data_IF_678339285630
#
_entry.id   IF_678339285630
#
_cell.length_a   1.000
_cell.length_b   1.000
_cell.length_c   1.000
_cell.angle_alpha   90.00
_cell.angle_beta   90.00
_cell.angle_gamma   90.00
#
_symmetry.space_group_name_H-M   'P 1'
#
loop_
_entity.id
_entity.type
_entity.pdbx_description
1 polymer ?
#
# COMPACT_ATOMS: atom_id res chain seq x y z
N UNK A 1 44.18 -78.56 -79.86
CA UNK A 1 42.88 -79.47 -79.82
C UNK A 1 42.09 -78.42 -79.46
N UNK A 2 41.71 -77.67 -77.85
CA UNK A 2 40.67 -76.62 -77.63
C UNK A 2 40.64 -75.64 -79.01
N UNK A 3 41.22 -75.08 -79.62
CA UNK A 3 41.43 -74.18 -80.70
C UNK A 3 40.77 -74.45 -81.48
N UNK A 4 41.46 -76.25 -81.83
CA UNK A 4 40.61 -76.70 -82.95
C UNK A 4 39.08 -76.84 -83.51
N UNK A 5 38.20 -77.24 -82.06
CA UNK A 5 37.11 -77.52 -81.65
C UNK A 5 36.45 -75.71 -81.87
N UNK A 6 37.11 -74.63 -81.31
CA UNK A 6 36.57 -73.48 -81.28
C UNK A 6 36.46 -72.81 -82.87
N UNK A 7 37.51 -73.58 -83.86
CA UNK A 7 37.16 -73.16 -84.84
C UNK A 7 35.52 -73.40 -85.79
N UNK A 8 35.10 -74.75 -85.49
CA UNK A 8 33.88 -74.72 -85.98
C UNK A 8 32.73 -74.08 -85.54
N UNK A 9 31.29 -73.94 -86.06
CA UNK A 9 30.42 -72.91 -85.66
C UNK A 9 29.16 -74.23 -85.96
N UNK A 10 27.94 -73.52 -85.23
CA UNK A 10 27.01 -74.04 -84.77
C UNK A 10 26.68 -75.60 -84.64
N UNK A 11 25.85 -76.31 -85.56
CA UNK A 11 26.00 -77.94 -85.05
C UNK A 11 27.57 -78.48 -85.81
N UNK A 12 28.49 -78.26 -86.23
CA UNK A 12 29.60 -78.24 -86.63
C UNK A 12 30.60 -78.50 -85.47
N UNK A 13 30.99 -77.64 -84.44
CA UNK A 13 31.05 -77.15 -83.13
C UNK A 13 30.75 -78.25 -82.38
N UNK A 14 29.13 -78.29 -82.25
CA UNK A 14 28.69 -79.24 -81.29
C UNK A 14 29.15 -80.79 -81.42
N UNK A 15 29.17 -81.34 -82.52
CA UNK A 15 29.39 -82.55 -83.21
C UNK A 15 30.79 -82.77 -82.84
N UNK A 16 31.75 -81.80 -83.14
CA UNK A 16 33.12 -81.64 -83.00
C UNK A 16 33.66 -81.65 -81.55
N UNK A 17 32.53 -81.22 -80.54
CA UNK A 17 33.11 -80.92 -79.26
C UNK A 17 32.51 -82.32 -78.87
N UNK A 18 30.97 -83.04 -79.18
CA UNK A 18 30.92 -84.15 -78.00
C UNK A 18 31.82 -85.14 -78.97
N UNK A 19 32.21 -85.49 -79.96
CA UNK A 19 32.93 -86.35 -80.90
C UNK A 19 34.21 -86.66 -79.78
N UNK A 20 35.10 -85.22 -79.59
CA UNK A 20 36.64 -84.94 -79.43
C UNK A 20 36.57 -85.21 -77.47
N UNK A 21 35.47 -85.14 -76.74
CA UNK A 21 34.90 -84.92 -75.46
C UNK A 21 34.52 -85.60 -74.81
N UNK A 22 33.70 -86.33 -75.73
CA UNK A 22 32.31 -87.79 -74.99
C UNK A 22 32.43 -88.71 -76.27
N UNK A 23 33.11 -88.69 -77.22
CA UNK A 23 33.53 -89.61 -77.91
C UNK A 23 32.39 -90.26 -78.51
N UNK A 24 31.04 -89.50 -79.19
CA UNK A 24 29.98 -89.98 -79.29
C UNK A 24 29.61 -88.63 -80.19
N UNK A 25 28.70 -89.12 -81.12
CA UNK A 25 27.87 -87.70 -81.85
C UNK A 25 26.59 -87.61 -80.84
N UNK A 26 26.07 -86.34 -80.68
CA UNK A 26 25.37 -85.64 -79.73
C UNK A 26 24.31 -86.24 -80.52
N UNK A 27 22.74 -86.46 -79.66
CA UNK A 27 21.76 -86.49 -80.40
C UNK A 27 20.94 -85.02 -80.73
N UNK A 28 19.81 -85.13 -81.36
CA UNK A 28 19.10 -83.97 -81.73
C UNK A 28 18.71 -83.39 -81.49
N UNK A 29 18.46 -83.32 -79.81
CA UNK A 29 17.79 -82.35 -78.65
C UNK A 29 19.21 -81.71 -77.88
N UNK A 30 20.03 -82.50 -78.31
CA UNK A 30 21.31 -82.02 -77.14
C UNK A 30 22.22 -80.87 -78.29
N UNK A 31 21.79 -81.25 -79.83
CA UNK A 31 22.30 -80.19 -80.68
C UNK A 31 21.30 -79.58 -80.21
N UNK A 32 20.39 -79.26 -80.61
CA UNK A 32 19.33 -78.38 -81.11
C UNK A 32 19.02 -77.53 -79.14
N UNK A 33 19.06 -78.31 -78.26
CA UNK A 33 19.87 -77.52 -77.26
C UNK A 33 21.20 -76.41 -77.12
N UNK A 34 22.42 -76.90 -77.36
CA UNK A 34 23.61 -75.93 -77.36
C UNK A 34 23.31 -75.11 -78.53
N UNK A 35 23.05 -75.02 -79.86
CA UNK A 35 22.57 -74.28 -80.46
C UNK A 35 21.77 -73.56 -80.06
N UNK A 36 20.57 -73.22 -79.69
CA UNK A 36 19.97 -72.63 -79.22
C UNK A 36 20.47 -71.63 -77.95
N UNK A 37 21.55 -72.16 -77.26
CA UNK A 37 22.55 -71.37 -76.76
C UNK A 37 23.77 -70.27 -77.51
N UNK A 38 23.76 -71.38 -78.20
CA UNK A 38 24.87 -70.40 -79.27
C UNK A 38 24.35 -69.17 -80.09
N UNK A 39 23.15 -69.21 -80.45
CA UNK A 39 22.52 -68.30 -81.31
C UNK A 39 21.62 -67.28 -80.09
N UNK A 40 21.86 -67.89 -78.62
CA UNK A 40 21.17 -66.58 -77.77
C UNK A 40 22.44 -65.67 -77.85
N UNK A 41 23.33 -66.16 -77.88
CA UNK A 41 24.80 -65.17 -77.46
C UNK A 41 25.46 -65.92 -76.71
N UNK A 42 25.40 -67.26 -76.19
CA UNK A 42 26.12 -67.79 -75.30
C UNK A 42 27.47 -67.91 -76.17
N UNK A 43 28.96 -67.70 -75.20
CA UNK A 43 30.12 -67.99 -75.39
C UNK A 43 30.33 -69.59 -75.64
N UNK A 44 30.91 -69.84 -77.14
CA UNK A 44 31.31 -71.29 -77.24
C UNK A 44 32.21 -71.69 -76.58
N UNK A 45 32.64 -70.95 -75.47
CA UNK A 45 34.06 -72.05 -74.36
C UNK A 45 32.93 -71.92 -73.01
N UNK A 46 32.01 -71.36 -72.87
CA UNK A 46 30.93 -71.78 -71.83
C UNK A 46 30.09 -72.93 -72.47
N UNK A 47 30.04 -73.31 -73.70
CA UNK A 47 29.22 -74.18 -74.49
C UNK A 47 30.01 -75.33 -74.08
N UNK A 48 30.99 -75.31 -74.58
CA UNK A 48 32.44 -76.48 -74.30
C UNK A 48 32.42 -76.73 -72.92
N UNK A 49 32.61 -76.28 -72.10
CA UNK A 49 32.21 -76.80 -70.61
C UNK A 49 30.97 -76.91 -69.71
N UNK A 50 30.68 -76.76 -70.92
CA UNK A 50 28.99 -77.51 -70.41
C UNK A 50 28.65 -78.82 -70.85
N UNK A 51 28.98 -79.20 -71.63
CA UNK A 51 29.18 -80.36 -73.08
C UNK A 51 30.48 -81.50 -72.22
N UNK A 52 31.65 -80.85 -71.52
CA UNK A 52 32.54 -81.48 -70.50
C UNK A 52 32.27 -81.82 -69.64
N UNK A 53 30.94 -80.91 -68.76
CA UNK A 53 30.08 -81.28 -67.19
C UNK A 53 29.09 -82.79 -67.41
N UNK A 54 28.10 -82.77 -68.70
CA UNK A 54 26.84 -82.84 -68.85
C UNK A 54 26.79 -84.50 -68.72
N UNK A 55 27.97 -85.42 -68.92
CA UNK A 55 28.07 -86.77 -68.51
C UNK A 55 29.13 -87.29 -67.75
N UNK A 56 28.94 -87.85 -66.92
CA UNK A 56 30.12 -88.48 -65.97
C UNK A 56 30.93 -89.83 -66.77
N UNK A 57 30.40 -90.41 -67.55
CA UNK A 57 30.74 -91.53 -68.38
C UNK A 57 32.17 -90.40 -69.16
N UNK A 58 32.75 -90.46 -69.01
CA UNK A 58 33.98 -89.41 -70.05
C UNK A 58 35.03 -90.64 -70.52
N UNK A 59 34.96 -90.69 -71.90
CA UNK A 59 36.39 -91.22 -73.04
C UNK A 59 37.69 -91.02 -71.86
N UNK A 60 38.49 -92.08 -71.70
CA UNK A 60 40.43 -91.37 -71.51
C UNK A 60 40.29 -90.00 -72.39
N UNK A 61 40.02 -88.70 -71.72
CA UNK A 61 40.76 -87.91 -72.36
C UNK A 61 41.73 -87.51 -72.45
N UNK A 62 42.28 -87.17 -74.07
CA UNK A 62 44.20 -86.82 -74.23
C UNK A 62 44.63 -85.94 -72.86
N UNK A 63 45.66 -85.64 -72.46
CA UNK A 63 45.96 -85.12 -71.13
C UNK A 63 46.30 -83.75 -71.69
N UNK A 64 46.38 -83.21 -72.63
CA UNK A 64 46.43 -81.83 -73.40
C UNK A 64 44.90 -81.35 -73.36
N UNK A 65 44.14 -82.19 -73.88
CA UNK A 65 42.77 -81.88 -73.62
C UNK A 65 42.16 -81.21 -72.09
N UNK A 66 42.23 -82.37 -71.26
CA UNK A 66 42.06 -82.47 -69.95
C UNK A 66 42.45 -81.23 -69.68
N UNK A 67 43.58 -80.78 -69.30
CA UNK A 67 44.60 -79.45 -69.03
C UNK A 67 43.64 -78.28 -69.50
N UNK A 68 43.79 -78.36 -71.15
CA UNK A 68 43.47 -77.15 -71.37
C UNK A 68 41.30 -76.94 -71.00
N UNK A 69 41.08 -77.93 -71.00
CA UNK A 69 39.14 -77.79 -70.59
C UNK A 69 39.40 -77.39 -69.08
N UNK A 70 40.42 -77.66 -68.20
CA UNK A 70 40.60 -77.42 -66.48
C UNK A 70 41.07 -75.79 -66.80
N UNK A 71 42.04 -75.75 -67.90
CA UNK A 71 42.44 -74.21 -67.63
C UNK A 71 41.68 -73.20 -68.36
N UNK A 72 40.66 -73.75 -68.77
CA UNK A 72 39.62 -72.74 -69.70
C UNK A 72 38.92 -72.35 -68.44
N UNK A 73 38.42 -73.68 -67.57
CA UNK A 73 37.60 -73.55 -66.37
C UNK A 73 38.10 -72.14 -65.31
N UNK A 74 39.23 -72.25 -65.00
CA UNK A 74 39.91 -71.86 -64.36
C UNK A 74 40.05 -69.86 -64.63
N UNK A 75 40.29 -70.14 -66.13
CA UNK A 75 40.51 -68.71 -66.50
C UNK A 75 38.73 -67.71 -66.35
N UNK A 76 37.81 -69.03 -66.77
CA UNK A 76 36.41 -68.63 -67.20
C UNK A 76 35.88 -67.88 -65.12
N UNK A 77 36.40 -68.85 -64.63
CA UNK A 77 36.06 -68.58 -62.76
C UNK A 77 36.96 -67.00 -62.18
N UNK A 78 37.55 -66.97 -62.90
CA UNK A 78 38.74 -65.82 -62.78
C UNK A 78 38.39 -64.73 -63.60
N UNK A 79 37.52 -64.70 -64.63
CA UNK A 79 36.78 -63.80 -65.35
C UNK A 79 35.49 -63.26 -64.84
N UNK A 80 34.73 -64.33 -64.48
CA UNK A 80 33.62 -64.18 -62.98
C UNK A 80 34.07 -63.25 -62.24
N UNK A 81 34.73 -63.60 -61.61
CA UNK A 81 35.33 -62.60 -60.20
C UNK A 81 36.11 -61.80 -60.43
N UNK A 82 36.73 -61.57 -61.40
CA UNK A 82 37.27 -60.05 -62.01
C UNK A 82 35.66 -59.07 -62.38
N UNK A 83 34.50 -60.04 -62.77
CA UNK A 83 34.09 -58.72 -63.15
C UNK A 83 32.63 -58.45 -62.07
N UNK A 84 32.42 -59.64 -61.17
CA UNK A 84 32.20 -59.64 -60.12
C UNK A 84 32.90 -57.98 -59.28
N UNK A 85 34.28 -58.33 -59.30
CA UNK A 85 34.76 -56.82 -58.47
C UNK A 85 34.73 -55.90 -59.26
N UNK A 86 34.57 -55.53 -60.30
CA UNK A 86 34.10 -54.20 -61.32
C UNK A 86 32.59 -54.11 -60.89
N UNK A 87 31.91 -54.74 -60.66
CA UNK A 87 30.91 -54.38 -60.52
C UNK A 87 30.36 -53.88 -59.07
N UNK A 88 31.15 -54.34 -58.25
CA UNK A 88 31.57 -54.22 -56.91
C UNK A 88 32.09 -52.48 -56.56
N UNK A 89 32.54 -52.16 -57.38
CA UNK A 89 33.72 -51.14 -57.67
C UNK A 89 32.95 -49.82 -58.19
N UNK A 90 32.28 -50.03 -58.88
CA UNK A 90 31.34 -49.41 -59.85
C UNK A 90 29.69 -48.58 -58.51
N UNK A 91 29.63 -50.07 -57.77
CA UNK A 91 28.93 -49.98 -56.82
C UNK A 91 28.99 -49.07 -55.70
N UNK A 92 30.19 -49.20 -55.86
CA UNK A 92 30.94 -48.40 -54.52
C UNK A 92 31.12 -46.98 -55.32
N UNK A 93 31.64 -46.89 -56.44
CA UNK A 93 32.04 -45.55 -56.48
C UNK A 93 30.56 -44.86 -56.94
N UNK A 94 29.38 -45.26 -57.12
CA UNK A 94 28.14 -44.56 -57.30
C UNK A 94 27.59 -44.38 -55.59
N UNK A 95 28.18 -45.18 -54.85
CA UNK A 95 27.67 -44.63 -53.39
C UNK A 95 28.41 -43.60 -53.07
N UNK A 96 30.30 -43.58 -53.16
CA UNK A 96 31.28 -42.47 -52.73
C UNK A 96 30.46 -41.13 -53.34
N UNK A 97 30.10 -41.53 -55.00
CA UNK A 97 29.33 -39.91 -55.51
C UNK A 97 28.30 -39.43 -54.35
N UNK A 98 27.43 -40.61 -54.27
CA UNK A 98 26.09 -40.10 -53.27
C UNK A 98 26.80 -39.44 -52.02
N UNK A 99 27.62 -40.23 -51.55
CA UNK A 99 28.20 -39.87 -50.20
C UNK A 99 28.77 -38.09 -49.82
N UNK A 100 29.45 -37.84 -50.71
CA UNK A 100 30.08 -36.58 -51.50
C UNK A 100 29.08 -35.63 -51.74
N UNK A 101 28.26 -35.48 -52.16
CA UNK A 101 26.94 -35.04 -52.19
C UNK A 101 26.66 -35.15 -51.15
N UNK A 102 25.72 -35.79 -50.42
CA UNK A 102 25.14 -35.24 -49.12
C UNK A 102 26.25 -34.70 -47.70
N UNK A 103 27.55 -34.88 -48.05
CA UNK A 103 28.41 -33.88 -47.41
C UNK A 103 28.53 -32.43 -47.97
N UNK A 104 28.58 -32.36 -49.21
CA UNK A 104 28.76 -30.94 -49.09
C UNK A 104 26.89 -30.56 -48.81
N UNK A 105 25.82 -30.98 -49.18
CA UNK A 105 24.59 -30.30 -48.57
C UNK A 105 24.73 -30.26 -47.30
N UNK A 106 25.38 -31.00 -46.36
CA UNK A 106 25.64 -31.07 -45.16
C UNK A 106 26.06 -29.85 -44.51
N UNK A 107 27.58 -29.58 -45.00
CA UNK A 107 28.11 -28.26 -45.45
C UNK A 107 27.61 -27.19 -45.64
N UNK A 108 26.42 -26.86 -46.46
CA UNK A 108 25.88 -25.97 -46.89
C UNK A 108 24.86 -25.30 -46.11
N UNK A 109 24.23 -26.34 -45.69
CA UNK A 109 23.55 -26.35 -44.38
C UNK A 109 23.65 -25.85 -42.86
N UNK A 110 25.25 -26.39 -42.45
CA UNK A 110 26.34 -25.96 -41.32
C UNK A 110 26.53 -24.68 -41.65
N UNK A 111 26.67 -23.97 -42.72
CA UNK A 111 27.17 -22.95 -42.99
C UNK A 111 26.08 -21.85 -42.75
N UNK A 112 24.55 -22.59 -43.45
CA UNK A 112 23.53 -21.62 -43.35
C UNK A 112 22.85 -21.35 -41.63
N UNK A 113 23.35 -22.26 -40.99
CA UNK A 113 22.70 -22.41 -39.61
C UNK A 113 23.93 -21.74 -38.59
N UNK A 114 25.63 -21.90 -39.16
CA UNK A 114 26.01 -20.59 -38.44
C UNK A 114 26.30 -19.04 -38.92
N UNK A 115 25.56 -18.90 -39.64
CA UNK A 115 25.22 -17.37 -40.24
C UNK A 115 23.80 -17.21 -39.27
N UNK A 116 22.75 -18.19 -39.49
CA UNK A 116 21.43 -17.81 -38.55
C UNK A 116 21.78 -17.75 -37.07
N UNK A 117 22.96 -18.21 -36.28
CA UNK A 117 23.40 -18.26 -35.11
C UNK A 117 23.93 -16.92 -35.22
N UNK A 118 25.27 -16.51 -35.76
CA UNK A 118 25.28 -15.32 -35.85
C UNK A 118 24.54 -13.91 -35.59
N UNK A 119 23.86 -14.19 -36.94
CA UNK A 119 22.98 -12.68 -37.16
C UNK A 119 22.21 -12.82 -35.59
N UNK A 120 21.30 -14.27 -35.16
CA UNK A 120 20.62 -13.66 -34.01
C UNK A 120 21.23 -13.24 -32.87
N UNK A 121 22.62 -13.41 -32.61
CA UNK A 121 23.75 -13.28 -31.49
C UNK A 121 23.59 -11.47 -31.74
N UNK A 122 24.09 -11.58 -32.97
CA UNK A 122 24.39 -9.91 -33.20
C UNK A 122 22.91 -8.92 -32.55
N UNK A 123 21.76 -9.28 -33.15
CA UNK A 123 20.34 -9.27 -32.35
C UNK A 123 19.97 -9.12 -31.00
N UNK A 124 20.36 -10.02 -31.01
CA UNK A 124 20.78 -9.97 -28.88
C UNK A 124 21.19 -9.37 -28.20
N UNK A 125 22.76 -9.02 -29.05
CA UNK A 125 23.71 -7.90 -28.45
C UNK A 125 23.10 -6.73 -28.19
N UNK A 126 22.83 -6.51 -29.81
CA UNK A 126 22.43 -4.60 -29.92
C UNK A 126 21.20 -4.97 -28.96
N UNK A 127 19.71 -5.33 -28.74
CA UNK A 127 18.89 -4.91 -27.62
C UNK A 127 19.45 -5.27 -26.31
N UNK A 128 20.66 -5.81 -26.32
CA UNK A 128 21.16 -5.49 -24.39
C UNK A 128 21.50 -4.54 -24.34
N UNK A 129 22.45 -3.90 -25.67
CA UNK A 129 23.34 -2.62 -25.70
C UNK A 129 21.93 -1.51 -25.21
N UNK A 130 20.66 -1.52 -25.87
CA UNK A 130 19.49 -0.61 -25.84
C UNK A 130 19.44 -0.84 -24.36
N UNK A 131 19.38 -1.71 -23.40
CA UNK A 131 18.31 -2.04 -22.49
C UNK A 131 19.27 -1.48 -21.70
N UNK A 132 20.79 -2.05 -21.60
CA UNK A 132 21.59 -1.81 -20.91
C UNK A 132 21.94 0.59 -20.89
N UNK A 133 21.62 1.10 -22.43
CA UNK A 133 21.66 2.29 -22.25
C UNK A 133 20.33 3.05 -21.98
N UNK A 134 19.33 2.47 -21.69
CA UNK A 134 18.29 2.47 -21.22
C UNK A 134 18.05 2.89 -19.61
N UNK A 135 18.97 1.74 -19.07
CA UNK A 135 18.72 1.98 -17.62
C UNK A 135 19.80 2.63 -17.09
N UNK A 136 20.99 2.82 -17.42
CA UNK A 136 22.03 3.89 -17.59
C UNK A 136 20.97 5.14 -17.44
N UNK A 137 20.51 5.48 -18.24
CA UNK A 137 19.24 6.89 -18.47
C UNK A 137 18.80 6.89 -17.16
N UNK A 138 18.02 5.25 -16.84
CA UNK A 138 16.99 5.75 -16.00
C UNK A 138 17.75 6.04 -14.43
N UNK A 139 19.23 5.62 -14.23
CA UNK A 139 19.62 5.78 -13.43
C UNK A 139 19.90 7.20 -12.63
N UNK A 140 20.06 8.10 -14.10
CA UNK A 140 20.66 9.55 -14.06
C UNK A 140 19.03 10.11 -13.73
N UNK A 141 18.38 9.83 -14.39
CA UNK A 141 16.96 10.66 -13.83
C UNK A 141 16.63 10.28 -12.49
N UNK A 142 16.37 9.58 -11.81
CA UNK A 142 16.76 8.94 -10.75
C UNK A 142 17.30 9.56 -9.46
N UNK A 143 18.94 9.90 -10.09
CA UNK A 143 19.73 10.43 -9.09
C UNK A 143 19.41 11.86 -9.06
N UNK A 144 18.87 12.42 -10.44
CA UNK A 144 18.44 13.96 -10.68
C UNK A 144 17.03 14.44 -9.59
N UNK A 145 15.76 13.74 -9.74
CA UNK A 145 14.91 13.69 -9.13
C UNK A 145 15.45 13.40 -7.60
N UNK A 146 16.01 13.20 -7.12
CA UNK A 146 16.71 12.56 -5.53
C UNK A 146 17.14 13.81 -5.55
N UNK A 147 18.30 14.57 -6.24
CA UNK A 147 19.09 15.60 -6.02
C UNK A 147 17.63 16.84 -5.69
N UNK A 148 16.76 16.77 -6.64
CA UNK A 148 16.22 17.84 -6.19
C UNK A 148 14.94 17.77 -5.47
N UNK A 149 14.03 16.39 -4.95
CA UNK A 149 13.98 15.84 -3.38
C UNK A 149 14.51 16.76 -2.62
N UNK A 150 15.55 16.23 -2.77
CA UNK A 150 16.91 16.95 -1.46
C UNK A 150 17.26 18.13 -1.10
N UNK A 151 16.87 19.36 -2.39
CA UNK A 151 17.39 20.46 -2.37
C UNK A 151 16.13 21.38 -2.09
N UNK A 152 14.69 20.47 -2.59
CA UNK A 152 13.83 21.27 -2.67
C UNK A 152 12.69 21.05 -1.11
N UNK A 153 13.23 19.80 -0.80
CA UNK A 153 12.42 19.35 0.58
C UNK A 153 12.88 19.76 1.38
N UNK A 154 14.13 19.50 1.91
CA UNK A 154 14.71 19.38 3.02
C UNK A 154 15.34 21.18 3.60
N UNK A 155 15.37 22.16 2.98
CA UNK A 155 15.19 23.24 3.39
C UNK A 155 13.96 23.94 3.59
N UNK A 156 12.85 23.55 2.47
CA UNK A 156 11.20 23.85 3.12
C UNK A 156 11.37 23.32 4.41
N UNK A 157 11.13 22.09 4.64
CA UNK A 157 11.21 21.38 6.14
C UNK A 157 12.06 22.19 7.13
N UNK A 158 13.25 22.27 7.10
CA UNK A 158 13.94 22.93 8.41
C UNK A 158 13.34 25.03 8.33
N UNK A 159 12.74 25.19 7.32
CA UNK A 159 12.28 26.73 7.37
C UNK A 159 10.96 26.65 7.80
N UNK A 160 10.16 25.39 7.91
CA UNK A 160 8.58 25.11 8.07
C UNK A 160 8.88 25.02 9.53
N UNK A 161 9.87 24.33 9.76
CA UNK A 161 10.45 24.11 11.70
C UNK A 161 11.01 25.11 12.37
N UNK A 162 11.73 25.87 11.54
CA UNK A 162 12.11 27.63 12.46
C UNK A 162 10.74 27.84 12.35
N UNK A 163 10.15 28.39 11.14
CA UNK A 163 8.50 29.38 11.57
C UNK A 163 7.79 28.66 12.79
N UNK A 164 7.59 27.06 12.82
CA UNK A 164 7.22 26.72 13.93
C UNK A 164 7.39 27.07 15.13
N UNK A 165 9.03 27.20 15.46
CA UNK A 165 9.40 27.64 16.74
C UNK A 165 9.07 28.89 16.83
N UNK A 166 9.82 29.43 16.06
CA UNK A 166 9.19 31.33 16.06
C UNK A 166 7.67 31.66 16.42
N UNK A 167 6.89 30.69 15.39
CA UNK A 167 5.65 31.32 16.26
C UNK A 167 5.22 30.73 17.78
N UNK A 168 5.87 29.57 18.10
CA UNK A 168 5.99 28.97 19.38
C UNK A 168 6.45 29.66 20.60
N UNK A 169 7.38 30.76 20.49
CA UNK A 169 7.97 31.41 20.92
C UNK A 169 6.93 32.87 21.40
N UNK A 170 6.58 33.09 19.88
CA UNK A 170 5.54 34.22 19.94
C UNK A 170 4.51 34.26 20.61
N UNK A 171 3.89 33.05 20.90
CA UNK A 171 2.68 32.56 21.18
C UNK A 171 2.98 32.24 23.14
N UNK A 172 4.18 32.10 23.70
CA UNK A 172 4.42 31.83 24.39
C UNK A 172 5.09 33.17 25.48
N UNK A 173 5.86 34.24 24.52
CA UNK A 173 6.13 35.38 24.85
C UNK A 173 4.58 36.28 25.30
N UNK A 174 3.49 36.17 24.37
CA UNK A 174 2.35 36.70 24.27
C UNK A 174 1.25 36.30 25.93
N UNK A 175 1.47 35.08 25.45
CA UNK A 175 0.92 34.66 26.96
C UNK A 175 1.61 35.17 28.37
N UNK A 176 2.84 34.84 28.47
CA UNK A 176 3.74 35.26 29.61
C UNK A 176 2.87 36.86 30.09
N UNK A 177 3.05 37.89 28.79
CA UNK A 177 3.01 38.66 29.09
C UNK A 177 1.48 39.36 29.18
N UNK A 178 0.58 38.47 28.77
CA UNK A 178 -0.79 38.93 29.45
C UNK A 178 -1.11 38.88 30.84
N UNK A 179 -0.42 37.44 30.98
CA UNK A 179 -0.70 36.99 32.66
C UNK A 179 -0.52 37.88 33.61
N UNK A 180 0.90 38.43 33.18
CA UNK A 180 2.02 39.25 34.28
C UNK A 180 0.75 40.36 34.08
N UNK A 181 0.16 41.09 32.58
CA UNK A 181 -0.85 42.62 32.97
C UNK A 181 -2.29 42.10 33.79
N UNK A 182 -2.55 40.76 33.42
CA UNK A 182 -3.98 40.44 34.13
C UNK A 182 -3.36 40.24 35.78
N UNK A 183 -2.21 39.26 36.14
CA UNK A 183 -1.74 39.82 37.95
C UNK A 183 -1.73 41.31 38.42
N UNK A 184 -1.62 42.20 37.81
CA UNK A 184 -1.09 43.43 37.86
C UNK A 184 -2.63 44.07 37.89
N UNK A 185 -3.10 43.98 37.15
CA UNK A 185 -4.45 44.54 37.39
C UNK A 185 -5.50 44.00 38.66
N UNK A 186 -5.13 42.19 39.08
CA UNK A 186 -5.81 41.84 40.06
C UNK A 186 -4.94 42.10 41.86
N UNK A 187 -3.82 42.88 41.25
CA UNK A 187 -3.28 43.45 42.90
C UNK A 187 -4.07 44.32 42.70
N UNK A 188 -3.59 45.27 42.27
CA UNK A 188 -4.67 46.87 41.80
C UNK A 188 -5.63 46.86 42.68
N UNK A 189 -6.64 45.88 42.07
CA UNK A 189 -7.84 45.97 41.91
C UNK A 189 -8.49 45.28 43.47
N UNK A 190 -7.25 44.26 43.87
CA UNK A 190 -7.03 43.78 45.80
C UNK A 190 -6.97 45.46 46.34
N UNK A 191 -5.59 45.73 45.97
CA UNK A 191 -5.54 47.11 46.91
C UNK A 191 -6.49 47.98 46.86
N UNK A 192 -7.56 48.68 45.67
CA UNK A 192 -8.18 49.12 45.77
C UNK A 192 -9.31 48.45 46.49
N UNK A 193 -9.87 47.29 46.62
CA UNK A 193 -11.18 46.42 47.54
C UNK A 193 -10.62 46.76 48.96
N UNK A 194 -9.11 46.73 49.02
CA UNK A 194 -8.66 47.02 50.48
C UNK A 194 -8.43 48.01 51.30
N UNK A 195 -8.51 49.48 50.32
CA UNK A 195 -8.68 50.83 50.60
C UNK A 195 -10.47 50.79 50.78
N UNK A 196 -11.03 50.18 49.83
CA UNK A 196 -12.53 50.27 49.72
C UNK A 196 -13.05 49.72 51.47
N UNK A 197 -12.74 49.14 51.73
CA UNK A 197 -12.80 48.14 52.92
C UNK A 197 -12.76 48.82 54.13
N UNK A 198 -11.18 49.49 54.15
CA UNK A 198 -10.93 50.47 55.32
C UNK A 198 -11.82 51.54 55.14
N UNK A 199 -12.40 52.23 54.84
CA UNK A 199 -13.11 53.22 54.19
C UNK A 199 -14.55 53.31 54.40
N UNK A 200 -15.09 52.22 54.28
CA UNK A 200 -16.44 51.46 55.18
C UNK A 200 -15.84 51.40 56.23
N UNK A 201 -15.29 50.74 56.97
CA UNK A 201 -15.12 50.55 58.27
C UNK A 201 -14.79 51.53 58.88
N UNK A 202 -14.73 52.82 58.73
CA UNK A 202 -14.32 54.26 58.95
C UNK A 202 -15.81 54.57 58.87
N UNK A 203 -15.98 54.58 57.84
CA UNK A 203 -17.80 55.72 58.13
C UNK A 203 -18.39 54.91 58.92
N UNK A 204 -18.38 53.21 58.42
CA UNK A 204 -19.36 52.69 59.45
C UNK A 204 -19.28 52.95 61.65
N UNK A 205 -17.67 53.21 61.77
CA UNK A 205 -17.34 53.91 63.12
C UNK A 205 -17.95 54.83 63.00
N UNK A 206 -17.60 56.17 62.51
CA UNK A 206 -18.33 57.28 62.29
C UNK A 206 -19.56 57.62 62.36
N UNK A 207 -20.23 56.77 61.85
CA UNK A 207 -21.94 56.53 61.59
C UNK A 207 -22.09 55.96 62.98
N UNK A 208 -21.26 55.31 63.99
CA UNK A 208 -21.53 54.18 65.29
C UNK A 208 -21.34 55.52 66.12
N UNK A 209 -20.44 55.91 65.91
CA UNK A 209 -20.15 56.98 67.01
C UNK A 209 -20.49 58.50 67.22
N UNK A 210 -21.10 58.61 66.47
CA UNK A 210 -22.27 59.89 66.19
C UNK A 210 -23.88 59.39 66.46
N UNK A 211 -24.09 58.62 65.69
CA UNK A 211 -25.42 57.88 65.96
C UNK A 211 -25.87 57.32 67.28
N UNK A 212 -25.22 56.59 68.05
CA UNK A 212 -25.15 55.83 69.36
C UNK A 212 -25.29 57.23 70.17
N UNK A 213 -24.81 58.18 70.44
CA UNK A 213 -24.86 58.63 71.85
C UNK A 213 -26.38 59.69 71.09
N UNK A 214 -26.59 60.18 69.94
CA UNK A 214 -27.68 60.38 69.48
C UNK A 214 -29.13 59.87 69.27
N UNK A 215 -29.48 58.71 69.65
CA UNK A 215 -30.60 57.45 70.26
C UNK A 215 -30.45 57.40 72.23
N UNK A 216 -29.17 57.48 72.87
CA UNK A 216 -29.03 57.22 73.93
C UNK A 216 -29.77 58.15 74.79
N UNK A 217 -28.68 59.46 74.41
CA UNK A 217 -29.12 61.06 75.34
C UNK A 217 -30.79 61.10 74.96
N UNK A 218 -31.38 60.99 74.03
CA UNK A 218 -32.37 61.43 74.47
C UNK A 218 -33.50 60.30 74.89
N UNK A 219 -33.16 59.28 74.95
CA UNK A 219 -33.43 58.23 75.77
C UNK A 219 -33.14 58.52 77.25
N UNK A 220 -31.98 58.59 77.90
CA UNK A 220 -32.10 59.02 79.15
C UNK A 220 -32.62 59.99 79.50
N UNK A 221 -32.75 61.07 79.17
CA UNK A 221 -33.43 62.32 79.32
C UNK A 221 -34.96 61.74 78.99
N UNK A 222 -35.52 61.10 78.34
CA UNK A 222 -36.93 60.93 78.44
C UNK A 222 -36.88 60.01 79.71
N UNK A 223 -36.41 59.34 80.27
CA UNK A 223 -36.39 58.62 81.21
C UNK A 223 -35.90 59.48 82.36
N UNK A 224 -35.20 60.34 82.61
CA UNK A 224 -34.72 61.39 83.22
C UNK A 224 -36.34 62.44 83.51
N UNK A 225 -36.84 62.65 82.62
CA UNK A 225 -37.78 63.64 82.69
C UNK A 225 -39.43 62.67 82.27
N UNK A 226 -39.40 61.29 82.90
CA UNK A 226 -40.44 60.48 82.89
C UNK A 226 -40.19 60.77 84.71
N UNK A 227 -39.14 60.05 84.76
CA UNK A 227 -39.17 60.45 86.52
C UNK A 227 -39.41 61.66 87.53
N UNK A 228 -38.89 62.27 86.95
CA UNK A 228 -39.24 63.92 87.14
C UNK A 228 -40.34 64.16 87.19
N UNK A 229 -41.62 63.82 86.30
CA UNK A 229 -42.78 63.79 86.18
C UNK A 229 -43.33 62.87 87.17
N UNK A 230 -43.37 61.91 87.05
CA UNK A 230 -43.61 60.98 88.55
C UNK A 230 -43.63 61.47 89.90
N UNK A 231 -42.48 61.57 89.86
CA UNK A 231 -42.18 62.56 91.08
C UNK A 231 -43.07 63.64 92.03
N UNK A 232 -43.44 64.70 91.17
CA UNK A 232 -43.72 65.84 90.61
C UNK A 232 -45.81 65.45 91.34
N UNK A 233 -45.71 64.18 90.06
CA UNK A 233 -47.38 63.60 90.17
C UNK A 233 -47.13 63.61 91.54
N UNK A 234 -46.48 62.53 92.16
CA UNK A 234 -46.97 61.83 93.68
C UNK A 234 -46.69 62.98 94.70
N UNK A 235 -45.83 63.75 94.49
CA UNK A 235 -45.45 65.24 95.31
C UNK A 235 -47.50 65.68 95.21
N UNK A 236 -47.62 66.06 93.83
CA UNK A 236 -49.04 67.06 93.75
C UNK A 236 -50.00 66.01 94.17
N UNK A 237 -50.27 64.70 94.17
CA UNK A 237 -51.32 63.99 94.59
C UNK A 237 -51.05 64.15 96.07
N UNK A 238 -49.80 63.70 96.87
CA UNK A 238 -49.94 64.03 98.23
C UNK A 238 -50.48 65.44 98.63
N UNK A 239 -50.16 66.22 98.25
CA UNK A 239 -50.79 67.83 98.77
C UNK A 239 -52.17 67.73 98.24
N UNK A 240 -52.81 67.39 97.38
CA UNK A 240 -54.15 67.30 96.67
C UNK A 240 -54.71 66.16 98.10
N UNK A 241 -54.41 65.08 98.24
CA UNK A 241 -55.11 64.05 99.14
C UNK A 241 -54.41 64.85 100.34
N UNK A 242 -53.45 65.31 100.94
CA UNK A 242 -53.18 66.17 102.10
C UNK A 242 -54.33 67.44 102.29
N UNK A 243 -54.76 68.63 101.31
CA UNK A 243 -56.00 69.00 101.21
C UNK A 243 -57.28 68.86 101.29
N UNK A 244 -57.19 67.58 100.28
CA UNK A 244 -58.78 66.98 100.43
C UNK A 244 -58.96 66.41 102.22
N UNK A 245 -58.11 65.80 102.53
CA UNK A 245 -58.05 65.33 103.86
C UNK A 245 -58.72 66.63 105.15
N UNK A 246 -58.15 67.88 104.78
CA UNK A 246 -58.01 69.07 105.25
C UNK A 246 -59.27 69.34 104.83
N UNK A 247 -60.33 69.46 104.13
CA UNK A 247 -61.14 70.35 103.35
C UNK A 247 -62.53 68.76 103.79
N UNK A 248 -62.21 67.75 104.13
CA UNK A 248 -63.37 66.81 104.93
C UNK A 248 -63.75 67.29 106.20
N UNK A 249 -63.08 68.17 106.81
CA UNK A 249 -63.25 68.53 108.21
C UNK A 249 -64.72 70.12 108.30
N UNK A 250 -63.74 70.49 106.78
CA UNK A 250 -64.51 71.93 106.59
C UNK A 250 -65.79 71.99 105.84
N UNK A 251 -66.42 70.93 105.24
CA UNK A 251 -67.07 70.49 104.46
C UNK A 251 -68.30 70.12 105.25
N UNK A 252 -67.71 69.06 106.32
CA UNK A 252 -68.96 68.23 107.39
C UNK A 252 -69.33 69.31 108.33
N UNK A 253 -68.66 70.50 108.28
CA UNK A 253 -69.15 71.55 109.73
C UNK A 253 -70.06 72.93 108.91
N UNK A 254 -69.59 73.54 108.02
CA UNK A 254 -70.42 74.86 107.65
C UNK A 254 -71.60 74.56 106.62
N UNK A 255 -72.09 73.61 106.90
CA UNK A 255 -73.64 74.16 105.58
C UNK A 255 -74.79 73.47 106.77
N UNK A 256 -74.77 74.24 107.44
CA UNK A 256 -76.54 74.28 108.31
C UNK A 256 -76.73 75.44 109.13
N UNK A 257 -76.38 76.63 108.90
CA UNK A 257 -76.48 77.78 109.88
C UNK A 257 -76.33 78.87 109.21
N UNK A 258 -77.40 79.93 109.18
CA UNK A 258 -77.54 81.06 109.12
C UNK A 258 -77.02 81.80 107.59
N UNK A 259 -78.43 81.97 106.72
CA UNK A 259 -78.63 83.18 106.32
C UNK A 259 -79.84 83.02 105.80
N UNK A 260 -80.80 83.48 107.28
CA UNK A 260 -81.98 83.73 107.64
C UNK A 260 -82.02 84.99 107.98
N UNK A 261 -81.08 86.44 107.56
CA UNK A 261 -81.33 87.90 107.77
C UNK A 261 -80.54 88.46 106.36
N UNK A 262 -81.44 89.00 105.99
CA UNK A 262 -81.20 90.36 104.58
C UNK A 262 -82.65 90.55 103.67
N UNK A 263 -83.77 90.98 104.85
CA UNK A 263 -84.56 91.32 103.96
C UNK A 263 -84.68 93.10 104.82
N UNK A 264 -83.61 94.22 103.99
CA UNK A 264 -83.73 95.77 103.77
C UNK A 264 -82.86 96.52 103.37
N UNK A 265 -82.92 97.42 102.19
CA UNK A 265 -82.49 98.46 101.57
C UNK A 265 -81.24 97.81 100.75
N UNK A 266 -81.09 99.05 99.68
CA UNK A 266 -82.20 99.70 98.86
C UNK A 266 -81.67 99.82 97.06
N UNK A 267 -82.74 100.16 96.08
CA UNK A 267 -82.46 99.68 94.82
C UNK A 267 -80.97 100.28 94.25
N UNK A 268 -80.32 99.45 93.27
CA UNK A 268 -79.39 100.32 92.81
C UNK A 268 -78.36 98.89 91.92
N UNK A 269 -78.68 97.78 92.41
CA UNK A 269 -77.92 96.77 91.72
C UNK A 269 -78.32 95.52 91.06
N UNK A 270 -79.06 95.66 90.27
CA UNK A 270 -79.97 94.47 89.46
C UNK A 270 -79.82 94.63 88.13
N UNK A 271 -78.22 95.05 87.89
CA UNK A 271 -77.74 95.34 86.07
C UNK A 271 -76.41 94.58 86.16
N UNK A 272 -75.88 93.79 86.93
CA UNK A 272 -74.72 93.28 86.44
C UNK A 272 -74.36 91.38 86.59
N UNK A 273 -76.01 90.63 87.55
CA UNK A 273 -75.83 90.00 87.21
C UNK A 273 -76.98 88.87 86.00
N UNK A 274 -77.56 89.85 85.25
CA UNK A 274 -77.99 89.25 83.74
C UNK A 274 -76.98 89.63 82.53
N UNK A 275 -75.84 90.01 82.36
CA UNK A 275 -74.71 90.46 81.79
C UNK A 275 -73.54 89.02 81.63
N UNK A 276 -73.53 88.34 82.84
CA UNK A 276 -73.01 86.83 82.60
C UNK A 276 -73.62 85.74 82.55
N UNK A 277 -74.96 86.01 82.67
CA UNK A 277 -75.65 84.71 82.46
C UNK A 277 -76.10 84.58 80.82
N UNK A 278 -75.63 84.99 79.97
CA UNK A 278 -75.64 85.41 78.90
C UNK A 278 -74.57 85.07 77.90
N UNK A 279 -73.76 84.49 78.63
CA UNK A 279 -72.29 84.30 77.61
C UNK A 279 -71.50 82.53 77.70
N UNK A 280 -72.59 81.94 78.75
CA UNK A 280 -72.50 80.54 78.99
C UNK A 280 -73.12 79.21 78.56
N UNK A 281 -73.48 79.55 77.72
CA UNK A 281 -74.31 78.58 76.49
C UNK A 281 -73.35 78.72 75.03
N UNK A 282 -72.32 78.51 75.10
CA UNK A 282 -72.20 77.24 73.79
C UNK A 282 -70.84 76.34 74.38
#
# INVERSE_FOLDING_TARGET
MVEEILKFHDKEFIDSAYQNILGRLPDSHEVDGYRDMLRGGIDKRVVLLAIWRSEPVRRPLPPELDRALTALQTEMKRERGFRGKMERGGRLERQIHQFNWKIHQIGEKQGELALQTDVGFAEMRQTFDELSGWLTRLGSRVDNVGQQIHEKTYPNFVHLQQTADELQRSIEDKLGALEARIEATVDELSEQLTRLGARVDNVGQEIHEKTYPNFVHPQHTADELQRSIEDRLGALEARVQGRAGQLEPVVCRGGSTSIASMADLPGGAQRLVRRVRSLMVR
#
